data_IF_028605279569
#
_entry.id   IF_028605279569
#
_cell.length_a   1.000
_cell.length_b   1.000
_cell.length_c   1.000
_cell.angle_alpha   90.00
_cell.angle_beta   90.00
_cell.angle_gamma   90.00
#
_symmetry.space_group_name_H-M   'P 1'
#
loop_
_entity.id
_entity.type
_entity.pdbx_description
1 polymer ?
#
# COMPACT_ATOMS: atom_id res chain seq x y z
N UNK A 1 17.24 -56.74 -22.92
CA UNK A 1 18.67 -56.14 -22.81
C UNK A 1 17.96 -54.99 -22.39
N UNK A 2 18.10 -54.69 -21.08
CA UNK A 2 17.88 -53.21 -20.41
C UNK A 2 19.30 -52.61 -20.60
N UNK A 3 18.95 -50.77 -20.80
CA UNK A 3 20.54 -50.45 -20.87
C UNK A 3 20.02 -49.09 -19.93
N UNK A 4 20.54 -49.17 -18.60
CA UNK A 4 20.08 -47.82 -17.82
C UNK A 4 20.76 -46.68 -18.20
N UNK A 5 19.80 -45.63 -18.11
CA UNK A 5 20.64 -44.51 -18.54
C UNK A 5 21.65 -43.69 -17.11
N UNK A 6 22.76 -43.60 -17.12
CA UNK A 6 23.32 -43.47 -15.96
C UNK A 6 23.15 -41.81 -16.07
N UNK A 7 22.22 -41.47 -15.14
CA UNK A 7 23.05 -39.83 -14.85
C UNK A 7 24.05 -39.97 -13.98
N UNK A 8 24.72 -39.16 -14.55
CA UNK A 8 26.16 -38.79 -13.77
C UNK A 8 25.69 -37.55 -13.62
N UNK A 9 25.87 -37.37 -11.65
CA UNK A 9 25.90 -36.40 -11.20
C UNK A 9 27.52 -35.55 -11.19
N UNK A 10 27.70 -34.21 -11.64
CA UNK A 10 28.60 -33.65 -11.97
C UNK A 10 28.98 -32.75 -10.79
N UNK A 11 30.37 -33.06 -9.98
CA UNK A 11 30.08 -32.28 -8.81
C UNK A 11 30.59 -31.25 -8.83
N UNK A 12 30.63 -29.67 -8.59
CA UNK A 12 30.63 -28.55 -8.82
C UNK A 12 32.25 -28.08 -9.28
N UNK A 13 33.09 -28.91 -8.74
CA UNK A 13 34.75 -29.17 -8.73
C UNK A 13 35.08 -29.21 -10.28
N UNK A 14 34.33 -30.08 -11.19
CA UNK A 14 34.24 -30.01 -12.38
C UNK A 14 33.69 -29.04 -13.94
N UNK A 15 33.51 -27.93 -13.05
CA UNK A 15 33.06 -26.99 -14.11
C UNK A 15 33.98 -25.65 -14.00
N UNK A 16 34.35 -25.47 -15.49
CA UNK A 16 35.27 -24.93 -16.10
C UNK A 16 34.46 -23.60 -15.98
N UNK A 17 35.01 -22.44 -15.50
CA UNK A 17 33.84 -21.11 -15.51
C UNK A 17 34.60 -20.59 -16.46
N UNK A 18 35.11 -21.10 -17.93
CA UNK A 18 35.44 -20.59 -18.57
C UNK A 18 34.29 -21.11 -19.89
N UNK A 19 33.56 -21.98 -19.56
CA UNK A 19 32.97 -22.55 -20.69
C UNK A 19 31.21 -22.09 -20.48
N UNK A 20 30.98 -21.64 -18.40
CA UNK A 20 29.53 -21.12 -18.62
C UNK A 20 29.83 -20.13 -19.24
N UNK A 21 28.48 -19.63 -20.33
CA UNK A 21 28.00 -18.42 -20.16
C UNK A 21 26.86 -17.69 -19.69
N UNK A 22 27.14 -17.18 -19.09
CA UNK A 22 26.74 -15.84 -17.77
C UNK A 22 25.76 -15.41 -18.73
N UNK A 23 24.84 -15.33 -18.54
CA UNK A 23 23.41 -14.39 -19.29
C UNK A 23 23.54 -13.24 -18.39
N UNK A 24 23.69 -12.14 -19.10
CA UNK A 24 23.92 -10.49 -18.69
C UNK A 24 22.56 -9.90 -19.38
N UNK A 25 21.70 -9.78 -18.02
CA UNK A 25 20.34 -8.63 -18.93
C UNK A 25 20.51 -7.31 -18.55
N UNK A 26 21.86 -6.64 -18.77
CA UNK A 26 22.40 -5.03 -18.94
C UNK A 26 22.76 -5.13 -20.31
N UNK A 27 22.90 -5.65 -21.14
CA UNK A 27 23.64 -4.86 -22.19
C UNK A 27 22.35 -4.19 -23.52
N UNK A 28 21.56 -3.27 -22.88
CA UNK A 28 20.85 -2.34 -23.73
C UNK A 28 21.61 -0.72 -23.64
N UNK A 29 22.49 -0.20 -22.70
CA UNK A 29 22.55 0.88 -21.92
C UNK A 29 23.87 1.61 -22.59
N UNK A 30 24.21 0.47 -23.56
CA UNK A 30 26.07 1.07 -23.41
C UNK A 30 25.92 0.55 -25.57
N UNK A 31 25.52 1.17 -26.41
CA UNK A 31 25.78 1.51 -27.81
C UNK A 31 25.72 3.18 -27.89
N UNK A 32 26.96 4.40 -27.10
CA UNK A 32 26.68 5.59 -27.43
C UNK A 32 26.89 6.01 -28.90
N UNK A 33 25.84 6.77 -29.30
CA UNK A 33 25.78 7.14 -30.76
C UNK A 33 24.89 7.90 -31.06
N UNK A 34 24.38 9.12 -30.38
CA UNK A 34 23.52 9.93 -31.23
C UNK A 34 23.79 11.22 -30.12
N UNK A 35 24.57 12.66 -30.71
CA UNK A 35 25.04 13.67 -30.37
C UNK A 35 23.52 14.50 -29.47
N UNK A 36 24.41 15.64 -28.85
CA UNK A 36 23.51 16.59 -28.38
C UNK A 36 22.25 17.59 -29.80
N UNK A 37 21.45 17.54 -29.39
CA UNK A 37 20.50 18.20 -30.22
C UNK A 37 20.01 19.36 -29.28
N UNK A 38 20.39 20.64 -29.64
CA UNK A 38 19.97 21.87 -28.17
C UNK A 38 18.83 22.16 -28.04
N UNK A 39 18.75 22.31 -26.82
CA UNK A 39 17.48 23.26 -26.26
C UNK A 39 16.24 22.90 -25.04
N UNK A 40 17.29 22.01 -23.77
CA UNK A 40 16.52 21.48 -22.80
C UNK A 40 17.81 21.68 -21.07
N UNK A 41 16.79 22.54 -20.64
CA UNK A 41 18.06 22.81 -19.37
C UNK A 41 18.38 21.52 -18.51
N UNK A 42 19.47 21.93 -18.37
CA UNK A 42 20.48 20.63 -17.18
C UNK A 42 20.22 20.75 -15.74
N UNK A 43 19.67 19.88 -15.33
CA UNK A 43 19.61 20.25 -13.50
C UNK A 43 20.21 19.12 -13.21
N UNK A 44 21.86 19.97 -12.88
CA UNK A 44 22.82 19.05 -11.85
C UNK A 44 23.67 20.01 -11.55
N UNK A 45 23.65 20.40 -9.82
CA UNK A 45 24.45 21.24 -9.28
C UNK A 45 23.88 21.56 -7.64
N UNK A 46 23.71 20.69 -6.68
CA UNK A 46 24.42 21.10 -5.28
C UNK A 46 25.10 21.85 -5.92
N UNK A 47 25.15 23.08 -4.63
CA UNK A 47 26.55 23.12 -4.36
C UNK A 47 26.15 23.81 -2.31
N UNK A 48 27.26 23.61 -1.84
CA UNK A 48 27.62 23.69 -0.29
C UNK A 48 27.37 25.44 0.03
N UNK A 49 27.34 25.52 1.03
CA UNK A 49 27.09 26.63 1.80
C UNK A 49 28.49 27.82 1.66
N UNK A 50 28.62 29.01 1.70
CA UNK A 50 29.25 29.88 2.92
C UNK A 50 29.11 31.42 2.38
N UNK A 51 28.81 32.12 3.25
CA UNK A 51 29.11 33.80 3.56
C UNK A 51 29.32 35.12 3.01
N UNK A 52 27.92 35.72 3.02
CA UNK A 52 27.96 37.21 3.66
C UNK A 52 29.35 37.94 2.79
N UNK A 53 28.76 39.33 2.44
CA UNK A 53 28.56 40.55 3.32
C UNK A 53 27.45 41.41 2.83
N UNK A 54 26.69 42.51 3.52
CA UNK A 54 26.79 43.27 4.63
C UNK A 54 25.84 44.30 4.74
N UNK A 55 25.86 45.03 5.41
CA UNK A 55 25.41 46.34 5.88
C UNK A 55 23.95 47.19 5.41
N UNK A 56 23.41 47.90 6.00
CA UNK A 56 22.96 48.29 7.27
C UNK A 56 21.86 49.04 7.71
N UNK A 57 21.64 49.20 8.72
CA UNK A 57 20.40 49.97 9.74
C UNK A 57 19.13 49.85 10.33
N UNK A 58 19.11 49.81 11.31
CA UNK A 58 19.36 50.17 12.55
C UNK A 58 18.65 49.37 13.49
N UNK A 59 19.10 49.87 14.62
CA UNK A 59 18.85 48.62 15.83
C UNK A 59 17.69 49.47 17.03
N UNK A 60 17.13 48.92 17.63
CA UNK A 60 16.83 49.25 18.93
C UNK A 60 15.72 48.09 19.95
N UNK A 61 16.82 47.32 20.85
CA UNK A 61 15.74 46.96 21.94
C UNK A 61 14.86 46.10 21.78
N UNK A 62 14.61 45.27 22.51
CA UNK A 62 13.64 44.19 23.31
C UNK A 62 12.87 44.81 23.95
N UNK A 63 11.41 44.77 24.25
CA UNK A 63 10.94 44.97 25.22
C UNK A 63 9.90 43.68 25.41
N UNK A 64 10.58 43.79 26.61
CA UNK A 64 9.30 42.45 27.35
C UNK A 64 7.68 42.89 27.49
N UNK A 65 7.21 42.29 26.60
CA UNK A 65 5.08 42.71 26.95
C UNK A 65 4.90 41.29 27.34
N UNK A 66 4.45 40.59 28.64
CA UNK A 66 4.04 39.68 29.05
C UNK A 66 2.57 39.47 28.42
N UNK A 67 2.06 38.63 27.90
CA UNK A 67 0.62 38.35 27.38
C UNK A 67 0.45 36.97 28.32
N UNK A 68 -0.08 37.35 29.32
CA UNK A 68 -0.99 36.39 30.19
C UNK A 68 -2.35 37.76 29.77
N UNK A 69 -3.42 36.41 29.21
CA UNK A 69 -4.46 36.71 29.27
C UNK A 69 -5.66 36.17 30.46
N UNK A 70 -5.96 37.45 30.61
CA UNK A 70 -6.68 37.59 32.01
C UNK A 70 -8.18 36.52 31.65
N UNK A 71 -8.34 35.58 32.33
CA UNK A 71 -9.75 34.89 32.69
C UNK A 71 -10.45 35.59 33.36
N UNK A 72 -11.26 36.51 32.85
CA UNK A 72 -12.33 37.11 33.59
C UNK A 72 -13.07 35.66 34.41
N UNK A 73 -13.33 36.18 35.40
CA UNK A 73 -14.03 35.65 36.33
C UNK A 73 -15.58 35.64 36.27
N UNK A 74 -16.26 34.89 35.96
CA UNK A 74 -17.62 35.28 36.59
C UNK A 74 -17.89 35.86 37.80
N UNK A 75 -18.39 36.90 38.20
CA UNK A 75 -19.00 37.38 39.20
C UNK A 75 -19.78 36.49 40.37
N UNK A 76 -20.04 36.49 41.06
CA UNK A 76 -20.61 35.52 42.13
C UNK A 76 -20.70 36.24 43.98
N UNK A 77 -21.31 37.42 43.81
CA UNK A 77 -21.25 37.90 44.65
C UNK A 77 -22.77 37.55 45.44
N UNK A 78 -22.84 36.39 46.05
CA UNK A 78 -24.62 36.01 46.80
C UNK A 78 -23.68 35.67 48.05
N UNK A 79 -23.33 36.52 48.94
CA UNK A 79 -23.88 36.21 50.44
C UNK A 79 -24.54 36.98 50.95
N UNK A 80 -25.38 36.31 51.40
CA UNK A 80 -26.94 36.75 52.22
C UNK A 80 -26.49 38.04 53.39
N UNK A 81 -27.11 39.08 52.94
CA UNK A 81 -27.21 40.34 53.43
C UNK A 81 -28.40 39.71 54.66
N UNK A 82 -28.02 40.07 55.88
CA UNK A 82 -28.89 40.13 56.75
C UNK A 82 -29.41 41.63 57.02
N UNK A 83 -30.96 41.42 56.69
CA UNK A 83 -31.80 42.68 56.93
C UNK A 83 -32.23 42.92 57.94
N UNK A 84 -30.89 44.31 58.54
CA UNK A 84 -31.08 44.81 60.03
C UNK A 84 -32.59 46.10 59.67
N UNK A 85 -33.91 45.35 59.58
CA UNK A 85 -35.06 46.14 59.93
C UNK A 85 -36.04 46.00 61.09
N UNK A 86 -35.53 46.37 61.91
CA UNK A 86 -36.83 47.32 63.35
C UNK A 86 -37.60 46.15 63.93
N UNK A 87 -36.74 45.90 65.30
CA UNK A 87 -38.20 45.58 66.07
C UNK A 87 -37.90 46.28 67.34
N UNK A 88 -39.37 47.62 67.67
CA UNK A 88 -38.91 48.26 68.43
C UNK A 88 -39.26 47.52 69.98
N UNK A 89 -38.92 48.13 70.99
CA UNK A 89 -39.02 47.51 72.27
C UNK A 89 -38.92 48.56 73.59
N UNK A 90 -40.06 48.92 73.37
CA UNK A 90 -40.74 50.02 74.77
C UNK A 90 -39.36 49.89 75.75
N UNK A 91 -38.83 50.91 76.36
CA UNK A 91 -38.24 51.35 77.22
C UNK A 91 -39.53 51.76 78.10
N UNK A 92 -39.74 51.01 79.28
CA UNK A 92 -40.05 51.37 80.75
C UNK A 92 -38.93 51.06 81.32
N UNK A 93 -38.85 52.31 82.04
CA UNK A 93 -37.66 52.66 83.04
C UNK A 93 -38.70 52.47 84.54
N UNK A 94 -38.22 51.16 85.54
CA UNK A 94 -37.84 51.73 86.59
C UNK A 94 -37.25 50.35 87.25
N UNK A 95 -36.37 50.72 88.00
CA UNK A 95 -35.44 49.66 88.73
C UNK A 95 -35.35 48.75 89.96
N UNK A 96 -34.96 48.17 90.58
CA UNK A 96 -33.69 47.70 90.80
C UNK A 96 -33.01 46.37 90.53
N UNK A 97 -31.93 45.82 90.08
CA UNK A 97 -30.89 45.40 90.64
C UNK A 97 -31.02 43.77 90.85
N UNK A 98 -30.22 43.08 89.60
CA UNK A 98 -29.22 41.57 89.99
C UNK A 98 -28.11 42.18 89.17
N UNK A 99 -26.78 41.89 89.44
CA UNK A 99 -25.95 41.86 88.92
C UNK A 99 -25.82 40.41 87.68
N UNK A 100 -25.64 40.44 86.05
CA UNK A 100 -25.56 39.67 85.59
C UNK A 100 -24.17 39.47 85.73
N UNK A 101 -23.76 38.39 86.21
CA UNK A 101 -22.28 37.64 86.33
C UNK A 101 -22.03 37.23 84.78
N UNK A 102 -21.23 37.93 83.93
CA UNK A 102 -20.52 37.04 82.91
C UNK A 102 -20.34 36.11 83.66
N UNK A 103 -20.54 34.87 82.65
CA UNK A 103 -18.96 33.84 83.53
C UNK A 103 -17.92 34.24 83.00
N UNK A 104 -16.55 34.52 83.94
CA UNK A 104 -15.19 34.97 83.21
C UNK A 104 -14.93 33.27 82.61
N UNK A 105 -14.84 33.32 81.75
CA UNK A 105 -14.94 32.67 80.55
C UNK A 105 -12.86 32.11 80.68
N UNK A 106 -12.61 31.02 80.86
CA UNK A 106 -11.42 30.50 81.75
C UNK A 106 -10.82 30.47 80.23
N UNK A 107 -9.85 31.27 80.18
CA UNK A 107 -8.44 31.98 78.97
C UNK A 107 -8.60 30.62 78.47
N UNK A 108 -7.61 29.45 79.21
CA UNK A 108 -6.78 28.09 79.08
C UNK A 108 -8.14 27.42 78.70
N UNK A 109 -9.58 27.30 78.78
CA UNK A 109 -10.29 26.55 78.07
C UNK A 109 -10.62 27.03 76.63
N UNK A 110 -11.03 28.44 76.31
CA UNK A 110 -10.64 29.02 75.10
C UNK A 110 -10.24 28.55 73.97
N UNK A 111 -8.82 28.88 74.53
CA UNK A 111 -8.09 28.73 73.36
C UNK A 111 -7.27 26.90 73.45
N UNK A 112 -7.97 25.91 74.04
CA UNK A 112 -8.20 24.70 73.84
C UNK A 112 -9.36 24.56 72.45
N UNK A 113 -10.64 24.89 73.35
CA UNK A 113 -11.54 24.58 72.12
C UNK A 113 -11.08 25.36 70.62
N UNK A 114 -10.27 26.82 70.65
CA UNK A 114 -9.99 27.40 69.60
C UNK A 114 -8.75 26.43 68.93
N UNK A 115 -7.81 25.59 69.06
CA UNK A 115 -6.98 24.67 69.38
C UNK A 115 -7.72 23.67 68.30
N UNK A 116 -8.40 23.17 68.68
CA UNK A 116 -9.29 21.69 68.60
C UNK A 116 -10.47 22.04 67.36
N UNK A 117 -11.40 23.45 67.32
CA UNK A 117 -12.00 23.36 66.33
C UNK A 117 -10.64 24.25 64.64
N UNK A 118 -9.28 24.66 65.10
CA UNK A 118 -8.53 24.81 63.88
C UNK A 118 -8.17 22.88 63.34
N UNK A 119 -7.72 22.23 64.32
CA UNK A 119 -7.44 20.76 64.28
C UNK A 119 -8.57 20.21 63.23
N UNK A 120 -9.72 20.19 63.95
CA UNK A 120 -11.08 19.64 63.24
C UNK A 120 -11.15 19.99 61.67
N UNK A 121 -11.37 21.26 61.35
CA UNK A 121 -11.20 22.40 60.04
C UNK A 121 -9.92 21.93 59.62
N UNK A 122 -8.93 21.87 60.18
CA UNK A 122 -8.07 21.35 59.02
C UNK A 122 -7.83 20.16 58.55
N UNK A 123 -8.50 19.12 59.25
CA UNK A 123 -8.82 17.65 58.81
C UNK A 123 -9.42 17.74 58.24
N UNK A 124 -11.11 18.28 58.51
CA UNK A 124 -11.96 18.07 57.44
C UNK A 124 -11.72 18.85 55.64
N UNK A 125 -11.05 20.18 56.13
CA UNK A 125 -10.22 20.54 54.84
C UNK A 125 -9.19 19.75 53.86
N UNK A 126 -8.62 18.96 54.45
CA UNK A 126 -8.08 18.14 54.07
C UNK A 126 -8.62 16.93 53.63
N UNK A 127 -9.27 16.10 54.12
CA UNK A 127 -10.22 14.96 53.71
C UNK A 127 -11.17 15.41 52.17
N UNK A 128 -11.93 16.59 52.45
CA UNK A 128 -12.74 17.71 51.08
C UNK A 128 -11.89 17.80 50.27
N UNK A 129 -10.68 18.08 50.26
CA UNK A 129 -9.71 18.42 49.15
C UNK A 129 -9.21 17.33 48.55
N UNK A 130 -8.99 16.38 49.68
CA UNK A 130 -8.48 14.74 48.88
C UNK A 130 -9.62 14.14 48.16
N UNK A 131 -10.82 14.67 48.20
CA UNK A 131 -12.16 13.81 47.79
C UNK A 131 -12.27 14.60 46.35
N UNK A 132 -11.96 16.10 46.52
CA UNK A 132 -12.37 16.78 45.46
C UNK A 132 -11.21 16.70 44.01
N UNK A 133 -9.76 16.83 44.41
CA UNK A 133 -8.53 16.30 44.26
C UNK A 133 -8.71 15.16 43.07
N UNK A 134 -9.30 13.85 43.97
CA UNK A 134 -9.41 12.33 43.75
C UNK A 134 -11.15 12.19 42.66
N UNK A 135 -12.26 13.45 42.35
CA UNK A 135 -13.03 13.57 41.80
C UNK A 135 -12.84 14.26 40.60
N UNK A 136 -11.84 15.34 40.60
CA UNK A 136 -11.29 15.79 39.64
C UNK A 136 -10.48 15.19 38.86
N UNK A 137 -9.50 14.76 38.84
CA UNK A 137 -8.52 13.70 38.59
C UNK A 137 -9.42 12.66 37.84
N UNK A 138 -9.99 12.19 38.28
CA UNK A 138 -11.19 11.21 37.52
C UNK A 138 -11.96 11.12 37.09
N UNK A 139 -12.60 13.08 36.71
CA UNK A 139 -13.01 13.54 35.35
C UNK A 139 -12.36 13.81 34.20
N UNK A 140 -10.77 14.13 34.66
CA UNK A 140 -9.87 14.50 33.95
C UNK A 140 -9.60 13.17 33.05
N UNK A 141 -9.39 12.55 33.29
CA UNK A 141 -8.91 10.74 33.03
C UNK A 141 -10.06 10.72 32.10
N UNK A 142 -11.49 10.67 32.59
CA UNK A 142 -12.28 9.84 31.88
C UNK A 142 -12.77 10.65 30.64
N UNK A 143 -12.34 12.34 30.89
CA UNK A 143 -12.66 13.29 29.52
C UNK A 143 -10.91 13.05 28.30
N UNK A 144 -10.28 12.42 28.77
CA UNK A 144 -9.14 11.85 28.26
C UNK A 144 -9.30 11.09 27.41
N UNK A 145 -9.67 9.76 28.21
CA UNK A 145 -9.96 8.70 27.29
C UNK A 145 -11.40 8.52 26.76
N UNK A 146 -12.25 9.69 27.02
CA UNK A 146 -13.32 9.57 26.18
C UNK A 146 -13.05 10.31 24.88
N UNK A 147 -12.31 11.11 25.10
CA UNK A 147 -12.09 12.36 23.80
C UNK A 147 -10.49 12.02 22.84
N UNK A 148 -9.94 12.70 23.47
CA UNK A 148 -8.37 12.39 22.72
C UNK A 148 -7.84 11.23 22.68
N UNK A 149 -7.50 10.23 23.64
CA UNK A 149 -6.87 9.02 23.80
C UNK A 149 -8.26 7.74 23.16
N UNK A 150 -9.47 8.22 22.39
CA UNK A 150 -10.54 7.45 21.54
C UNK A 150 -9.75 7.99 19.75
N UNK A 151 -9.93 9.39 20.00
CA UNK A 151 -9.50 9.52 18.73
C UNK A 151 -8.05 9.20 18.38
N UNK A 152 -7.56 9.45 19.18
CA UNK A 152 -6.18 9.07 18.83
C UNK A 152 -6.03 7.39 18.34
N UNK A 153 -6.47 6.28 19.09
CA UNK A 153 -6.71 5.26 18.87
C UNK A 153 -7.41 5.15 17.40
N UNK A 154 -8.13 5.70 17.13
CA UNK A 154 -9.02 5.54 15.76
C UNK A 154 -8.30 5.77 14.35
N UNK A 155 -7.16 7.53 14.91
CA UNK A 155 -6.76 7.61 14.05
C UNK A 155 -5.63 6.55 13.80
N UNK A 156 -4.83 5.93 14.71
CA UNK A 156 -3.86 4.73 14.92
C UNK A 156 -4.05 3.42 13.80
N UNK A 157 -5.65 3.02 14.59
CA UNK A 157 -6.76 2.25 13.67
C UNK A 157 -6.54 1.87 12.16
N UNK A 158 -6.90 3.91 11.87
CA UNK A 158 -7.30 4.21 10.71
C UNK A 158 -5.88 4.12 9.53
N UNK A 159 -4.90 4.31 10.53
CA UNK A 159 -3.17 4.29 9.77
C UNK A 159 -3.21 2.51 9.67
N UNK A 160 -3.12 1.91 10.67
CA UNK A 160 -2.69 0.35 10.46
C UNK A 160 -3.32 -0.16 9.45
N UNK A 161 -5.23 0.18 9.34
CA UNK A 161 -5.92 -0.33 8.09
C UNK A 161 -5.57 -0.25 6.97
N UNK A 162 -5.18 0.95 6.66
CA UNK A 162 -4.31 1.52 5.38
C UNK A 162 -3.54 0.91 4.98
N UNK A 163 -2.45 0.82 5.49
CA UNK A 163 -1.33 0.37 5.50
C UNK A 163 -1.48 -1.72 5.49
N UNK A 164 -2.37 -2.16 6.16
CA UNK A 164 -2.44 -3.54 5.74
C UNK A 164 -3.12 -3.56 3.96
N UNK A 165 -3.76 -2.93 4.07
CA UNK A 165 -4.85 -2.85 2.60
C UNK A 165 -3.88 -1.84 1.97
N UNK A 166 -2.42 -1.17 1.73
CA UNK A 166 -1.70 -0.93 1.08
C UNK A 166 -0.71 -1.83 0.80
N UNK A 167 -0.29 -2.68 1.78
CA UNK A 167 0.35 -4.15 1.62
C UNK A 167 -0.11 -5.04 0.47
N UNK A 168 -1.32 -5.31 1.10
CA UNK A 168 -2.23 -6.50 0.27
C UNK A 168 -2.34 -5.74 -1.39
N UNK A 169 -2.55 -4.50 -1.57
CA UNK A 169 -2.46 -4.13 -3.01
C UNK A 169 -1.25 -4.10 -3.82
N UNK A 170 -0.47 -3.82 -3.04
CA UNK A 170 1.28 -3.93 -3.86
C UNK A 170 1.78 -5.77 -4.07
N UNK A 171 0.74 -6.62 -2.80
CA UNK A 171 1.48 -7.64 -3.36
C UNK A 171 0.61 -8.33 -4.46
N UNK A 172 -0.35 -8.06 -4.55
CA UNK A 172 -1.47 -7.87 -6.33
C UNK A 172 -1.04 -7.21 -7.38
N UNK A 173 -0.58 -6.06 -6.83
CA UNK A 173 -0.13 -5.47 -8.20
C UNK A 173 1.44 -6.28 -8.50
N UNK A 174 2.23 -6.50 -7.38
CA UNK A 174 3.44 -7.33 -8.10
C UNK A 174 3.66 -8.43 -8.19
N UNK A 175 2.43 -9.34 -7.86
CA UNK A 175 1.93 -10.52 -8.46
C UNK A 175 1.76 -10.94 -9.89
N UNK A 176 0.88 -9.46 -10.45
CA UNK A 176 0.22 -9.27 -11.62
C UNK A 176 1.72 -8.83 -12.36
N UNK A 177 2.57 -8.21 -12.37
CA UNK A 177 3.87 -7.90 -13.38
C UNK A 177 4.51 -8.72 -12.84
N UNK A 178 4.87 -10.22 -12.07
CA UNK A 178 5.40 -10.87 -12.18
C UNK A 178 5.19 -11.57 -12.99
N UNK A 179 3.95 -12.23 -13.21
CA UNK A 179 2.73 -12.94 -13.97
C UNK A 179 3.30 -12.30 -15.41
N UNK A 180 2.92 -11.66 -15.80
CA UNK A 180 3.49 -11.02 -17.38
C UNK A 180 4.67 -10.78 -17.88
N UNK A 181 5.27 -10.53 -16.75
CA UNK A 181 6.72 -10.80 -17.18
C UNK A 181 7.46 -12.01 -17.56
N UNK A 182 6.66 -12.96 -16.48
CA UNK A 182 7.06 -14.59 -16.91
C UNK A 182 6.58 -14.98 -18.08
N UNK A 183 5.23 -14.58 -18.63
CA UNK A 183 4.61 -14.92 -19.92
C UNK A 183 5.48 -13.98 -20.89
N UNK A 184 5.62 -13.43 -20.92
CA UNK A 184 6.67 -12.90 -22.24
C UNK A 184 7.69 -13.23 -22.26
N UNK A 185 8.46 -13.55 -21.18
CA UNK A 185 9.57 -14.16 -21.50
C UNK A 185 9.34 -15.99 -21.55
N UNK A 186 8.53 -16.19 -21.38
CA UNK A 186 7.90 -17.76 -22.18
C UNK A 186 7.47 -17.24 -23.53
N UNK A 187 7.09 -16.70 -23.73
CA UNK A 187 6.86 -16.24 -25.03
C UNK A 187 8.05 -16.31 -25.96
N UNK A 188 8.74 -15.69 -26.06
CA UNK A 188 9.77 -15.43 -25.95
C UNK A 188 10.29 -16.83 -26.04
N UNK A 189 10.78 -17.44 -25.53
CA UNK A 189 11.60 -19.11 -25.31
C UNK A 189 10.88 -19.84 -26.35
N UNK A 190 9.66 -19.73 -26.25
CA UNK A 190 8.80 -20.34 -27.54
C UNK A 190 9.02 -20.34 -28.71
N UNK A 191 9.25 -18.74 -28.78
CA UNK A 191 9.22 -18.47 -30.05
C UNK A 191 10.48 -18.77 -30.91
N UNK A 192 11.61 -18.36 -29.85
CA UNK A 192 13.27 -19.34 -30.42
C UNK A 192 13.24 -20.50 -30.48
N UNK A 193 12.65 -21.29 -29.47
CA UNK A 193 12.23 -22.78 -29.51
C UNK A 193 11.49 -23.28 -31.30
N UNK A 194 10.79 -22.75 -31.72
CA UNK A 194 9.91 -22.79 -32.41
C UNK A 194 11.13 -22.90 -33.73
N UNK A 195 11.67 -21.22 -33.92
CA UNK A 195 12.55 -21.06 -35.34
C UNK A 195 13.51 -21.85 -34.77
N UNK A 196 14.56 -22.51 -33.88
CA UNK A 196 15.43 -23.59 -33.86
C UNK A 196 15.37 -25.23 -34.06
N UNK A 197 13.81 -25.23 -33.73
CA UNK A 197 13.79 -26.67 -33.85
C UNK A 197 11.89 -26.60 -34.45
N UNK A 198 11.50 -26.63 -35.91
CA UNK A 198 10.30 -25.94 -36.70
C UNK A 198 9.49 -27.75 -36.54
N UNK A 199 9.85 -28.71 -36.00
CA UNK A 199 9.97 -29.92 -35.72
C UNK A 199 8.60 -29.99 -34.60
N UNK A 200 8.57 -29.23 -33.65
CA UNK A 200 7.38 -29.30 -32.73
C UNK A 200 6.42 -28.12 -33.20
N UNK A 201 6.12 -28.31 -34.45
CA UNK A 201 4.83 -27.55 -35.03
C UNK A 201 3.90 -28.96 -35.20
N UNK A 202 4.76 -30.07 -35.43
CA UNK A 202 4.03 -31.29 -36.34
C UNK A 202 2.53 -31.76 -35.00
N UNK A 203 2.79 -31.72 -33.29
CA UNK A 203 1.62 -31.69 -32.91
C UNK A 203 0.35 -30.67 -33.05
N UNK A 204 0.86 -29.51 -33.23
CA UNK A 204 -0.15 -28.27 -33.97
C UNK A 204 -0.70 -28.74 -34.70
N UNK A 205 -0.12 -29.36 -36.16
CA UNK A 205 -0.68 -30.16 -36.99
C UNK A 205 -1.76 -30.46 -36.83
N UNK A 206 -1.05 -31.45 -36.56
CA UNK A 206 -2.21 -32.58 -35.65
C UNK A 206 -3.35 -32.37 -35.35
N UNK A 207 -3.57 -31.15 -33.80
CA UNK A 207 -4.38 -31.12 -33.08
C UNK A 207 -5.18 -30.27 -33.94
N UNK A 208 -4.74 -29.35 -35.31
CA UNK A 208 -5.46 -28.62 -35.98
C UNK A 208 -6.51 -29.05 -36.74
N UNK A 209 -5.43 -30.20 -37.69
CA UNK A 209 -6.47 -31.46 -38.29
C UNK A 209 -7.97 -31.66 -37.53
N UNK A 210 -7.39 -32.36 -36.15
CA UNK A 210 -8.19 -33.71 -35.60
C UNK A 210 -9.02 -32.52 -35.20
N UNK A 211 -9.29 -31.23 -35.20
CA UNK A 211 -10.39 -29.96 -34.94
C UNK A 211 -11.62 -29.62 -35.81
N UNK A 212 -10.80 -30.56 -37.05
CA UNK A 212 -11.79 -30.06 -38.09
C UNK A 212 -11.89 -31.83 -39.37
N UNK A 213 -11.13 -32.56 -38.66
CA UNK A 213 -11.45 -34.10 -39.41
C UNK A 213 -13.05 -34.98 -39.06
N UNK A 214 -13.79 -34.44 -37.93
CA UNK A 214 -14.62 -34.81 -38.09
C UNK A 214 -15.48 -35.02 -39.37
N UNK A 215 -15.87 -33.84 -40.37
CA UNK A 215 -16.36 -33.80 -41.57
C UNK A 215 -16.42 -34.82 -42.53
N UNK A 216 -15.34 -35.74 -42.29
CA UNK A 216 -14.33 -36.61 -43.80
C UNK A 216 -14.24 -35.82 -45.02
N UNK A 217 -13.92 -34.44 -45.14
CA UNK A 217 -13.76 -33.67 -46.05
C UNK A 217 -12.40 -33.33 -46.79
N UNK A 218 -11.86 -32.91 -47.84
CA UNK A 218 -10.36 -32.82 -47.70
C UNK A 218 -10.11 -31.57 -46.87
N UNK A 219 -9.12 -31.32 -46.09
CA UNK A 219 -8.52 -30.24 -45.57
C UNK A 219 -7.46 -29.42 -46.46
N UNK A 220 -6.97 -27.94 -46.02
CA UNK A 220 -6.33 -27.50 -47.16
C UNK A 220 -5.15 -27.18 -45.97
N UNK A 221 -3.94 -27.12 -45.29
CA UNK A 221 -3.19 -26.61 -44.67
C UNK A 221 -1.97 -26.02 -45.05
N UNK A 222 -1.87 -24.96 -44.86
CA UNK A 222 -1.38 -23.29 -44.93
C UNK A 222 -0.39 -23.57 -43.82
N UNK A 223 1.27 -23.37 -44.56
CA UNK A 223 2.46 -23.11 -43.81
C UNK A 223 3.03 -21.92 -44.11
N UNK A 224 4.10 -21.89 -43.30
CA UNK A 224 5.65 -20.67 -44.03
C UNK A 224 6.17 -21.53 -44.81
N UNK A 225 6.90 -20.84 -45.54
CA UNK A 225 7.52 -21.70 -46.42
C UNK A 225 9.03 -22.59 -46.40
N UNK A 226 9.22 -21.64 -45.02
CA UNK A 226 10.64 -22.24 -44.05
C UNK A 226 9.87 -23.23 -43.30
N UNK A 227 8.62 -23.38 -42.77
CA UNK A 227 8.77 -24.49 -41.84
C UNK A 227 8.29 -25.44 -42.88
N UNK A 228 7.44 -25.72 -44.02
CA UNK A 228 7.37 -26.15 -44.68
C UNK A 228 7.91 -27.17 -44.99
N UNK A 229 9.89 -26.61 -46.05
CA UNK A 229 10.82 -26.60 -46.46
C UNK A 229 11.34 -28.01 -45.64
N UNK A 230 11.48 -27.61 -43.77
CA UNK A 230 11.89 -28.58 -43.09
C UNK A 230 10.59 -29.57 -42.63
N UNK A 231 9.51 -29.54 -42.82
CA UNK A 231 8.89 -30.27 -42.24
C UNK A 231 7.89 -31.33 -43.55
N UNK A 232 8.36 -31.02 -44.63
CA UNK A 232 7.41 -31.55 -45.86
C UNK A 232 7.82 -33.23 -45.58
N UNK A 233 9.24 -33.48 -45.28
CA UNK A 233 8.88 -35.30 -45.30
C UNK A 233 8.21 -35.56 -44.04
N UNK A 234 8.34 -35.18 -42.95
CA UNK A 234 7.34 -35.67 -41.59
C UNK A 234 6.32 -35.99 -41.74
N UNK A 235 5.55 -34.58 -42.51
CA UNK A 235 3.98 -34.12 -42.88
C UNK A 235 4.11 -35.87 -43.95
N UNK A 236 4.47 -35.58 -45.09
CA UNK A 236 4.23 -36.54 -46.07
C UNK A 236 4.21 -38.32 -45.40
N UNK A 237 5.01 -38.32 -44.43
CA UNK A 237 5.59 -39.77 -43.76
C UNK A 237 4.16 -39.57 -43.03
N UNK A 238 3.35 -38.99 -42.34
CA UNK A 238 2.09 -39.26 -41.24
C UNK A 238 1.20 -39.53 -42.05
N UNK A 239 0.99 -38.39 -43.48
CA UNK A 239 -0.24 -38.29 -43.39
C UNK A 239 -0.24 -39.08 -45.48
N UNK A 240 0.47 -39.65 -46.07
CA UNK A 240 0.59 -40.26 -46.87
C UNK A 240 0.03 -39.70 -48.09
N UNK A 241 0.01 -40.22 -48.91
CA UNK A 241 -0.20 -40.16 -50.65
C UNK A 241 -1.89 -40.28 -50.51
N UNK A 242 -2.71 -41.20 -49.97
CA UNK A 242 -3.66 -41.22 -49.41
C UNK A 242 -4.79 -40.38 -48.63
N UNK A 243 -4.14 -39.54 -48.12
CA UNK A 243 -4.70 -38.53 -47.38
C UNK A 243 -5.57 -37.39 -48.07
N UNK A 244 -6.81 -37.04 -47.76
CA UNK A 244 -7.78 -35.65 -48.51
C UNK A 244 -6.83 -34.45 -47.70
N UNK A 245 -5.43 -34.45 -47.55
CA UNK A 245 -5.10 -33.50 -46.84
C UNK A 245 -4.38 -32.26 -48.08
N UNK A 246 -4.16 -31.56 -48.44
CA UNK A 246 -3.18 -30.60 -49.42
C UNK A 246 -2.69 -29.56 -48.52
N UNK A 247 -1.02 -29.84 -48.85
CA UNK A 247 -0.15 -28.93 -48.14
C UNK A 247 0.25 -27.72 -49.18
N UNK A 248 -0.11 -26.53 -48.83
CA UNK A 248 0.24 -25.24 -49.17
C UNK A 248 1.24 -24.78 -48.13
N UNK A 249 2.17 -24.31 -48.86
CA UNK A 249 3.27 -23.27 -48.55
C UNK A 249 2.61 -21.35 -48.75
N UNK A 250 2.50 -21.28 -47.92
CA UNK A 250 1.50 -19.75 -48.26
C UNK A 250 3.12 -18.54 -46.97
N UNK A 251 3.46 -17.74 -48.37
CA UNK A 251 4.58 -16.58 -47.35
C UNK A 251 3.42 -15.10 -46.86
N UNK A 252 2.13 -15.58 -46.72
CA UNK A 252 1.46 -14.83 -45.66
C UNK A 252 1.10 -15.68 -44.37
N UNK A 253 1.60 -16.60 -44.58
CA UNK A 253 1.54 -17.08 -43.31
C UNK A 253 2.75 -17.08 -42.36
N UNK A 254 2.89 -16.65 -41.08
CA UNK A 254 4.14 -16.28 -40.26
C UNK A 254 4.84 -17.63 -39.88
N UNK A 255 6.26 -17.89 -39.78
CA UNK A 255 6.89 -18.91 -39.03
C UNK A 255 6.39 -19.50 -37.78
N UNK A 256 6.20 -20.52 -37.65
CA UNK A 256 5.63 -21.48 -36.61
C UNK A 256 4.39 -21.29 -36.28
N UNK A 257 3.08 -20.58 -37.17
CA UNK A 257 2.13 -20.68 -37.40
C UNK A 257 1.19 -21.52 -38.95
N UNK A 258 0.01 -21.92 -38.18
CA UNK A 258 -0.37 -22.74 -39.37
C UNK A 258 -1.85 -22.63 -39.54
N UNK A 259 -2.46 -22.65 -40.48
CA UNK A 259 -3.57 -22.55 -40.82
C UNK A 259 -4.41 -23.53 -41.37
N UNK A 260 -5.55 -24.08 -40.88
CA UNK A 260 -5.89 -25.26 -41.57
C UNK A 260 -8.02 -25.41 -41.80
N UNK A 261 -8.05 -25.42 -43.36
CA UNK A 261 -9.16 -25.06 -43.64
C UNK A 261 -9.97 -26.34 -44.37
N UNK A 262 -11.60 -26.50 -43.97
CA UNK A 262 -12.08 -27.88 -44.22
C UNK A 262 -13.61 -27.21 -44.45
N UNK A 263 -13.81 -28.18 -45.80
CA UNK A 263 -15.35 -27.72 -45.52
C UNK A 263 -16.20 -26.04 -45.31
N UNK A 264 -15.49 -25.55 -45.38
CA UNK A 264 -15.90 -23.84 -45.14
C UNK A 264 -15.90 -23.48 -43.63
N UNK A 265 -15.19 -24.12 -42.48
CA UNK A 265 -14.35 -24.13 -41.31
C UNK A 265 -12.76 -24.06 -41.24
N UNK A 266 -12.79 -22.86 -40.71
CA UNK A 266 -11.13 -22.45 -40.68
C UNK A 266 -10.52 -22.52 -39.07
N UNK A 267 -9.55 -23.48 -39.27
CA UNK A 267 -8.89 -23.28 -37.42
C UNK A 267 -7.29 -22.64 -37.76
N UNK A 268 -7.10 -21.56 -37.50
CA UNK A 268 -6.05 -20.83 -37.52
C UNK A 268 -5.45 -21.23 -35.82
N UNK A 269 -4.70 -21.71 -36.08
CA UNK A 269 -3.46 -22.30 -35.02
C UNK A 269 -1.80 -21.97 -34.73
N UNK A 270 -2.27 -20.36 -35.08
CA UNK A 270 -1.30 -18.88 -35.21
C UNK A 270 -0.81 -19.32 -33.35
N UNK A 271 0.15 -19.49 -33.38
CA UNK A 271 0.88 -18.80 -32.37
C UNK A 271 0.03 -18.30 -31.24
N UNK A 272 -0.25 -17.07 -31.51
CA UNK A 272 -0.45 -15.72 -30.74
C UNK A 272 -2.01 -16.31 -30.34
N UNK A 273 -2.80 -17.26 -31.37
CA UNK A 273 -4.13 -17.60 -30.77
C UNK A 273 -4.23 -18.45 -29.64
N UNK A 274 -3.28 -19.86 -29.69
CA UNK A 274 -2.75 -20.87 -28.92
C UNK A 274 -2.09 -20.31 -27.48
N UNK A 275 -0.98 -18.95 -27.86
CA UNK A 275 -0.79 -18.72 -26.41
C UNK A 275 -1.71 -17.55 -25.53
N UNK A 276 -3.00 -17.35 -26.00
CA UNK A 276 -3.73 -16.61 -25.18
C UNK A 276 -4.80 -17.53 -25.09
N UNK A 277 -4.79 -18.15 -25.87
CA UNK A 277 -5.53 -19.56 -24.62
C UNK A 277 -5.08 -20.07 -23.48
N UNK A 278 -3.48 -20.62 -23.57
CA UNK A 278 -2.78 -21.25 -22.79
C UNK A 278 -2.52 -20.21 -21.30
N UNK A 279 -2.54 -18.66 -21.78
CA UNK A 279 -2.24 -17.45 -20.74
C UNK A 279 -3.87 -17.35 -19.68
N UNK A 280 -4.80 -17.61 -20.61
CA UNK A 280 -6.31 -17.54 -20.22
C UNK A 280 -6.47 -18.20 -18.90
N UNK A 281 -6.09 -19.47 -18.90
CA UNK A 281 -6.22 -20.16 -17.77
C UNK A 281 -5.30 -19.75 -16.64
N UNK A 282 -4.20 -18.69 -16.59
CA UNK A 282 -3.73 -18.36 -15.87
C UNK A 282 -4.49 -17.26 -14.94
N UNK A 283 -5.83 -16.72 -15.16
CA UNK A 283 -6.39 -15.36 -14.76
C UNK A 283 -5.79 -14.41 -15.32
N UNK A 284 -5.18 -14.10 -16.90
CA UNK A 284 -4.60 -13.01 -17.14
C UNK A 284 -5.70 -12.94 -18.70
N UNK A 285 -6.75 -12.52 -17.94
CA UNK A 285 -7.99 -12.48 -19.35
C UNK A 285 -7.95 -11.07 -19.42
N UNK A 286 -7.72 -10.52 -19.96
CA UNK A 286 -7.41 -9.14 -21.06
C UNK A 286 -6.69 -7.99 -20.83
N UNK A 287 -5.58 -8.37 -20.79
CA UNK A 287 -4.38 -6.76 -20.17
C UNK A 287 -3.98 -6.66 -21.93
N UNK A 288 -3.96 -7.47 -22.82
CA UNK A 288 -3.58 -7.79 -24.49
C UNK A 288 -4.20 -7.27 -25.48
N UNK A 289 -5.62 -6.47 -25.32
CA UNK A 289 -5.70 -5.76 -25.97
C UNK A 289 -6.23 -3.80 -25.68
N UNK A 290 -5.64 -3.38 -25.35
CA UNK A 290 -6.01 -1.88 -25.11
C UNK A 290 -5.32 -1.19 -25.98
N UNK A 291 -4.24 -1.81 -26.59
CA UNK A 291 -3.42 -0.78 -27.48
C UNK A 291 -3.55 -0.97 -28.88
N UNK A 292 -4.85 -1.48 -29.43
CA UNK A 292 -5.03 -1.00 -30.91
C UNK A 292 -6.70 -0.65 -31.50
N UNK A 293 -7.09 0.02 -30.04
CA UNK A 293 -8.29 0.68 -30.08
C UNK A 293 -8.23 2.56 -30.15
N UNK A 294 -7.76 3.10 -31.12
CA UNK A 294 -7.78 4.90 -31.60
C UNK A 294 -6.37 4.74 -32.65
N UNK A 295 -6.66 4.61 -33.53
CA UNK A 295 -5.99 5.02 -34.47
C UNK A 295 -6.67 4.34 -36.16
N UNK A 296 -8.20 4.85 -36.45
CA UNK A 296 -8.62 4.90 -37.26
C UNK A 296 -9.58 5.79 -37.44
#
# INVERSE_FOLDING_TARGET
>A
MSSGMNSRFIPSEEIDERQVVQWRFGAVDHMGGLQSLPGLPNIQGAPDAQAAPGGAGMARTPASSSGFHSLSLPGRSDAPRLDADSMVLDVDADTPGTAASTPAVDEERLHELLEQARAEGHAEGLEQGRQEARQQWQQHMDDYVSGTGRETAQRVDALLSGLDAGFKQLQADAAQELLNLACDIARQVVRQELRSQPQALLPVVREALDMLASDGRAATVRLNPADFAVLDEALRAEHGAQSKVQWISDAGVAQGDVRVESGGAQVDAGMDKRWRRAVAALGLVSTWYDGERDAG
#
